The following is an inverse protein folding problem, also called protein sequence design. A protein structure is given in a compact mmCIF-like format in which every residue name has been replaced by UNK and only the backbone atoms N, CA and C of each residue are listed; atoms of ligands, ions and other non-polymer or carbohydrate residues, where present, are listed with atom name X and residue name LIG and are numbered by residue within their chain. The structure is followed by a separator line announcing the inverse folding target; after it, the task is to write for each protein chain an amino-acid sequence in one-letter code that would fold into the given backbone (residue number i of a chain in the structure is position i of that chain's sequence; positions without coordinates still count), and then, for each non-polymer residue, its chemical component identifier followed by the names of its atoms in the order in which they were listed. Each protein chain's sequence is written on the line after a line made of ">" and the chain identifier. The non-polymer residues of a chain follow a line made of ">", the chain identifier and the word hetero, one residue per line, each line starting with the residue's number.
data_IF_364851584635
#
_entry.id   IF_364851584635
#
_cell.length_a   1.000
_cell.length_b   1.000
_cell.length_c   1.000
_cell.angle_alpha   90.00
_cell.angle_beta   90.00
_cell.angle_gamma   90.00
#
_symmetry.space_group_name_H-M   'P 1'
#
loop_
_entity.id
_entity.type
_entity.pdbx_description
1 polymer ?
#
# COMPACT_ATOMS: atom_id res chain seq x y z
N UNK A 1 23.98 -9.58 -8.85
CA UNK A 1 24.44 -10.59 -9.63
C UNK A 1 23.65 -10.38 -11.13
N UNK A 2 24.11 -10.06 -12.03
CA UNK A 2 23.30 -10.37 -13.51
C UNK A 2 21.63 -10.10 -14.18
N UNK A 3 21.22 -8.68 -13.97
CA UNK A 3 20.87 -8.26 -15.14
C UNK A 3 21.39 -7.45 -16.33
N UNK A 4 22.77 -8.06 -16.51
CA UNK A 4 23.55 -6.97 -17.76
C UNK A 4 23.56 -8.24 -18.77
N UNK A 5 23.14 -8.21 -19.40
CA UNK A 5 23.51 -9.01 -20.91
C UNK A 5 22.16 -9.21 -21.66
N UNK A 6 22.07 -8.66 -22.99
CA UNK A 6 21.09 -8.35 -23.89
C UNK A 6 20.73 -6.77 -23.67
N UNK A 7 21.29 -5.84 -24.07
CA UNK A 7 21.35 -5.02 -25.10
C UNK A 7 22.98 -4.90 -25.48
N UNK A 8 23.85 -5.28 -26.05
CA UNK A 8 24.54 -4.46 -26.57
C UNK A 8 25.30 -5.25 -28.18
N UNK A 9 24.18 -5.03 -28.87
CA UNK A 9 24.86 -5.19 -30.42
C UNK A 9 24.69 -3.43 -30.98
N UNK A 10 26.15 -3.86 -30.66
CA UNK A 10 27.38 -2.76 -31.65
C UNK A 10 27.30 -2.91 -32.75
N UNK A 11 26.20 -2.58 -33.78
CA UNK A 11 26.52 -2.78 -35.37
C UNK A 11 27.37 -1.21 -35.29
N UNK A 12 28.50 -1.42 -35.43
CA UNK A 12 29.89 -0.83 -36.03
C UNK A 12 29.65 -1.03 -37.38
N UNK A 13 28.64 -1.12 -38.53
CA UNK A 13 28.63 -0.79 -39.91
C UNK A 13 29.65 0.68 -40.41
N UNK A 14 30.43 -0.11 -40.67
CA UNK A 14 31.60 0.90 -41.15
C UNK A 14 31.24 0.92 -42.58
N UNK A 15 29.89 1.26 -43.30
CA UNK A 15 30.54 1.66 -44.74
C UNK A 15 31.52 2.97 -45.24
N UNK A 16 32.49 2.40 -45.65
CA UNK A 16 33.07 2.87 -46.53
C UNK A 16 32.82 3.12 -48.06
N UNK A 17 32.09 4.37 -47.42
CA UNK A 17 31.64 4.97 -48.75
C UNK A 17 32.85 5.70 -49.07
N UNK A 18 33.43 5.24 -50.68
CA UNK A 18 34.44 5.78 -51.82
C UNK A 18 33.79 6.67 -51.95
N UNK A 19 34.72 8.21 -51.97
CA UNK A 19 34.08 9.45 -52.12
C UNK A 19 34.41 8.92 -53.61
N UNK A 20 32.91 8.58 -54.58
CA UNK A 20 32.98 8.74 -55.89
C UNK A 20 32.92 10.28 -55.89
N UNK A 21 33.91 10.91 -56.31
CA UNK A 21 34.46 12.97 -56.19
C UNK A 21 32.68 13.08 -57.21
N UNK A 22 32.36 14.35 -56.99
CA UNK A 22 31.85 15.27 -57.57
C UNK A 22 31.52 14.88 -59.29
N UNK A 23 30.73 14.06 -59.35
CA UNK A 23 29.96 14.19 -61.08
C UNK A 23 29.27 15.06 -60.72
N UNK A 24 29.04 16.33 -60.74
CA UNK A 24 28.55 17.12 -61.43
C UNK A 24 27.97 17.38 -62.95
N UNK A 25 27.04 16.13 -63.23
CA UNK A 25 26.35 15.66 -64.77
C UNK A 25 25.20 15.34 -64.49
N UNK A 26 24.30 15.59 -63.83
CA UNK A 26 22.71 15.70 -63.92
C UNK A 26 22.43 16.27 -65.54
N UNK A 27 22.59 17.05 -66.15
CA UNK A 27 22.51 17.60 -67.16
C UNK A 27 23.28 17.19 -68.67
N UNK A 28 24.17 16.18 -68.67
CA UNK A 28 24.76 16.10 -69.47
C UNK A 28 23.86 14.52 -70.25
N UNK A 29 22.75 13.94 -70.19
CA UNK A 29 21.98 12.92 -70.41
C UNK A 29 20.62 13.52 -71.39
N UNK A 30 20.74 14.77 -71.79
CA UNK A 30 19.43 14.64 -72.29
C UNK A 30 19.95 15.39 -73.66
N UNK A 31 21.14 14.48 -74.32
CA UNK A 31 21.48 14.54 -76.08
C UNK A 31 20.17 13.85 -76.50
N UNK A 32 20.14 14.61 -77.39
CA UNK A 32 18.85 13.61 -78.49
C UNK A 32 19.71 12.74 -79.07
N UNK A 33 19.50 11.45 -79.47
CA UNK A 33 20.12 10.46 -80.37
C UNK A 33 20.05 10.92 -81.56
N UNK A 34 21.77 11.10 -81.96
CA UNK A 34 21.73 11.05 -83.44
C UNK A 34 21.37 9.43 -83.73
N UNK A 35 20.46 10.00 -84.92
CA UNK A 35 19.78 8.75 -85.33
C UNK A 35 20.94 8.02 -86.38
N UNK A 36 21.80 6.96 -85.48
CA UNK A 36 22.28 6.00 -86.50
C UNK A 36 21.73 5.63 -87.68
N UNK A 37 22.49 6.12 -89.00
CA UNK A 37 22.21 6.14 -89.98
C UNK A 37 21.73 4.51 -90.23
N UNK A 38 20.65 3.66 -90.71
CA UNK A 38 20.24 2.55 -90.69
C UNK A 38 21.06 1.63 -91.10
N UNK A 39 21.44 0.42 -90.50
CA UNK A 39 22.64 -0.63 -90.26
C UNK A 39 21.62 -1.34 -91.40
N UNK A 40 22.19 -1.72 -92.21
CA UNK A 40 21.64 -2.72 -93.47
C UNK A 40 21.94 -4.17 -92.90
N UNK A 41 22.74 -4.48 -91.52
CA UNK A 41 22.96 -5.74 -91.20
C UNK A 41 22.05 -6.20 -89.56
N UNK A 42 21.24 -6.74 -89.68
CA UNK A 42 20.48 -7.50 -88.69
C UNK A 42 20.52 -7.78 -87.16
N UNK A 43 22.04 -8.17 -87.75
CA UNK A 43 22.61 -8.59 -85.97
C UNK A 43 23.13 -7.39 -85.17
N UNK A 44 23.51 -6.40 -86.29
CA UNK A 44 24.04 -4.88 -85.91
C UNK A 44 22.79 -4.29 -85.23
N UNK A 45 21.74 -4.17 -85.89
CA UNK A 45 20.32 -3.60 -85.33
C UNK A 45 19.70 -4.37 -84.46
N UNK A 46 19.84 -5.58 -83.88
CA UNK A 46 19.49 -6.41 -82.62
C UNK A 46 20.34 -5.58 -81.53
N UNK A 47 21.59 -6.09 -81.52
CA UNK A 47 22.49 -5.26 -80.59
C UNK A 47 22.75 -4.02 -80.40
N UNK A 48 22.35 -3.10 -81.36
CA UNK A 48 22.07 -1.70 -81.11
C UNK A 48 20.43 -1.53 -80.26
N UNK A 49 19.37 -2.35 -80.48
CA UNK A 49 18.18 -1.99 -79.48
C UNK A 49 18.31 -2.70 -78.16
N UNK A 50 19.07 -4.40 -77.90
CA UNK A 50 19.47 -4.72 -76.55
C UNK A 50 20.35 -3.29 -76.00
N UNK A 51 21.59 -3.07 -76.53
CA UNK A 51 21.60 -1.71 -75.87
C UNK A 51 21.03 -0.34 -75.14
N UNK A 52 20.40 -0.29 -76.32
CA UNK A 52 19.49 1.01 -76.14
C UNK A 52 18.56 0.93 -75.06
N UNK A 53 17.97 -0.89 -75.08
CA UNK A 53 17.19 -1.34 -73.59
C UNK A 53 18.19 -1.55 -72.91
N UNK A 54 18.91 -1.89 -72.55
CA UNK A 54 20.10 -1.82 -71.27
C UNK A 54 20.13 -0.52 -70.76
N UNK A 55 20.62 0.34 -71.34
CA UNK A 55 20.49 1.90 -71.44
C UNK A 55 19.31 1.87 -70.64
N UNK A 56 18.34 1.94 -71.09
CA UNK A 56 17.46 2.66 -70.06
C UNK A 56 16.51 1.47 -69.06
N UNK A 57 17.21 0.70 -68.90
CA UNK A 57 16.70 -0.04 -67.59
C UNK A 57 18.19 0.31 -66.79
N UNK A 58 19.47 0.52 -67.00
CA UNK A 58 20.28 1.41 -65.77
C UNK A 58 19.66 3.28 -65.55
N UNK A 59 18.66 3.48 -66.81
CA UNK A 59 18.59 4.70 -66.24
C UNK A 59 17.72 4.60 -65.16
N UNK A 60 16.33 3.98 -65.30
CA UNK A 60 15.87 3.36 -64.13
C UNK A 60 15.84 3.32 -62.97
N UNK A 61 17.11 2.08 -63.35
CA UNK A 61 18.02 1.25 -61.68
C UNK A 61 18.72 2.53 -61.00
N UNK A 62 19.05 3.63 -61.85
CA UNK A 62 19.63 4.83 -61.07
C UNK A 62 18.58 5.55 -60.34
N UNK A 63 17.56 6.14 -60.82
CA UNK A 63 16.34 6.66 -60.27
C UNK A 63 15.66 6.16 -59.04
N UNK A 64 15.92 4.69 -58.96
CA UNK A 64 15.22 3.56 -57.91
C UNK A 64 16.74 4.17 -56.67
N UNK A 65 17.70 3.82 -57.10
CA UNK A 65 19.29 3.84 -56.37
C UNK A 65 18.63 5.49 -55.55
N UNK A 66 18.49 6.34 -56.32
CA UNK A 66 18.66 7.71 -55.40
C UNK A 66 17.46 8.11 -54.88
N UNK A 67 16.16 7.24 -55.26
CA UNK A 67 15.25 7.37 -54.14
C UNK A 67 15.42 6.52 -53.18
N UNK A 68 15.49 5.26 -53.01
CA UNK A 68 16.01 4.28 -51.60
C UNK A 68 16.70 5.21 -50.94
N UNK A 69 18.48 5.23 -51.53
CA UNK A 69 19.49 6.83 -50.64
C UNK A 69 18.30 7.72 -50.03
N UNK A 70 17.26 8.24 -50.44
CA UNK A 70 16.72 9.49 -49.59
C UNK A 70 15.77 8.69 -48.83
N UNK A 71 15.04 7.47 -49.00
CA UNK A 71 14.24 6.89 -47.83
C UNK A 71 14.99 6.68 -46.55
N UNK A 72 16.39 5.74 -47.26
CA UNK A 72 16.72 5.52 -45.91
C UNK A 72 17.75 6.99 -44.91
N UNK A 73 17.60 7.95 -45.63
CA UNK A 73 18.20 9.20 -45.16
C UNK A 73 17.20 9.58 -44.41
N UNK A 74 15.79 9.87 -44.67
CA UNK A 74 14.31 9.86 -44.33
C UNK A 74 14.06 9.03 -42.74
N UNK A 75 14.66 7.33 -43.03
CA UNK A 75 14.18 6.49 -41.64
C UNK A 75 15.22 6.45 -40.77
N UNK A 76 16.56 7.16 -41.34
CA UNK A 76 17.55 7.48 -40.35
C UNK A 76 17.16 8.45 -39.56
N UNK A 77 16.71 9.31 -39.74
CA UNK A 77 15.46 10.98 -39.10
C UNK A 77 14.70 10.17 -38.19
N UNK A 78 14.30 9.76 -38.82
CA UNK A 78 12.87 8.84 -38.22
C UNK A 78 13.56 8.08 -37.08
N UNK A 79 14.52 7.61 -37.07
CA UNK A 79 14.98 6.38 -35.78
C UNK A 79 16.10 7.41 -34.55
N UNK A 80 16.18 8.75 -35.23
CA UNK A 80 17.07 9.35 -34.05
C UNK A 80 16.75 9.79 -33.54
N UNK A 81 15.05 10.10 -34.21
CA UNK A 81 13.98 11.12 -33.17
C UNK A 81 12.99 10.31 -32.19
N UNK A 82 12.72 9.15 -32.82
CA UNK A 82 12.04 8.04 -32.30
C UNK A 82 12.74 7.32 -30.85
N UNK A 83 14.29 7.81 -30.93
CA UNK A 83 15.27 7.38 -30.00
C UNK A 83 15.10 8.27 -28.91
N UNK A 84 15.27 9.67 -29.34
CA UNK A 84 15.48 10.61 -28.47
C UNK A 84 14.41 10.65 -27.69
N UNK A 85 13.02 10.15 -27.94
CA UNK A 85 11.84 10.53 -27.51
C UNK A 85 12.22 9.43 -26.50
N UNK A 86 12.10 7.95 -26.73
CA UNK A 86 12.57 7.02 -25.65
C UNK A 86 13.09 7.35 -25.10
N UNK A 87 14.39 7.93 -24.91
CA UNK A 87 15.37 8.37 -23.84
C UNK A 87 14.54 9.11 -22.72
N UNK A 88 13.53 10.36 -23.51
CA UNK A 88 12.71 11.30 -22.64
C UNK A 88 12.34 10.66 -21.94
N UNK A 89 10.90 9.29 -22.60
CA UNK A 89 10.52 8.70 -21.74
C UNK A 89 10.98 7.60 -20.72
N UNK A 90 11.93 7.21 -21.05
CA UNK A 90 12.79 6.36 -19.90
C UNK A 90 12.86 7.22 -18.73
N UNK A 91 13.30 8.21 -19.05
CA UNK A 91 14.47 9.71 -17.45
C UNK A 91 12.79 9.69 -17.01
N UNK A 92 11.62 9.86 -17.65
CA UNK A 92 10.44 10.48 -16.91
C UNK A 92 10.18 9.36 -15.95
N UNK A 93 10.33 8.11 -16.48
CA UNK A 93 9.38 6.36 -15.74
C UNK A 93 10.46 6.92 -14.94
N UNK A 94 11.76 7.01 -14.74
CA UNK A 94 12.72 6.82 -13.44
C UNK A 94 12.09 8.01 -12.46
N UNK A 95 11.74 8.67 -12.80
CA UNK A 95 11.68 10.18 -11.75
C UNK A 95 10.22 9.58 -11.12
N UNK A 96 9.18 8.89 -12.23
CA UNK A 96 8.00 8.81 -11.69
C UNK A 96 8.34 7.58 -10.27
N UNK A 97 9.11 6.86 -10.96
CA UNK A 97 9.52 5.74 -9.86
C UNK A 97 10.18 5.65 -8.67
N UNK A 98 10.97 6.80 -8.89
CA UNK A 98 11.57 7.69 -7.26
C UNK A 98 10.57 8.55 -6.55
N UNK A 99 9.98 9.25 -7.32
CA UNK A 99 8.62 10.12 -6.46
C UNK A 99 7.39 9.23 -6.04
N UNK A 100 7.23 8.03 -6.87
CA UNK A 100 5.97 6.90 -6.06
C UNK A 100 6.95 5.97 -4.79
N UNK A 101 7.84 5.87 -5.05
CA UNK A 101 8.91 5.24 -3.80
C UNK A 101 8.62 6.26 -2.35
N UNK A 102 8.97 7.43 -2.96
CA UNK A 102 9.58 8.44 -1.55
C UNK A 102 8.02 8.92 -1.10
N UNK A 103 6.89 9.23 -2.18
CA UNK A 103 5.60 9.38 -1.19
C UNK A 103 5.07 7.64 -0.35
N UNK A 104 4.98 6.42 -1.47
CA UNK A 104 4.85 5.36 -0.55
C UNK A 104 5.70 5.62 0.76
N UNK A 105 6.51 5.80 0.81
CA UNK A 105 7.53 5.50 2.46
C UNK A 105 7.17 6.91 3.41
N UNK A 106 7.02 8.03 2.71
CA UNK A 106 6.43 9.28 3.70
C UNK A 106 4.97 8.56 4.05
N UNK A 107 3.62 7.97 3.59
CA UNK A 107 2.32 7.12 3.53
C UNK A 107 2.34 6.34 4.94
N UNK A 108 3.61 5.28 4.85
CA UNK A 108 3.71 4.54 5.89
C UNK A 108 3.84 4.74 6.78
N UNK A 109 5.09 5.95 6.66
CA UNK A 109 5.47 6.59 8.48
C UNK A 109 4.44 7.59 8.90
N UNK A 110 3.87 7.65 7.84
CA UNK A 110 2.27 8.66 8.70
C UNK A 110 1.14 7.72 9.04
N UNK A 111 1.14 6.61 8.36
CA UNK A 111 0.02 5.39 8.74
C UNK A 111 0.91 4.87 10.44
N UNK A 112 1.96 4.41 10.47
CA UNK A 112 2.61 3.79 11.78
C UNK A 112 2.26 5.22 13.03
N UNK A 113 2.46 6.03 12.21
CA UNK A 113 2.51 7.37 13.38
C UNK A 113 0.77 7.45 13.87
N UNK A 114 0.35 7.37 12.69
CA UNK A 114 -1.39 7.19 13.18
C UNK A 114 -1.94 6.32 14.07
N UNK A 115 -1.65 5.20 13.86
CA UNK A 115 -1.54 4.14 14.39
C UNK A 115 -1.19 4.18 16.17
N UNK A 116 0.30 4.40 16.22
CA UNK A 116 0.70 4.31 17.70
C UNK A 116 -0.14 5.51 18.07
N UNK A 117 -0.20 6.38 18.01
CA UNK A 117 -0.78 8.03 18.36
C UNK A 117 -2.39 7.65 19.16
N UNK A 118 -3.27 6.17 17.74
CA UNK A 118 -4.53 5.74 18.22
C UNK A 118 -4.19 4.59 19.74
N UNK A 119 -2.78 3.33 19.15
CA UNK A 119 -2.34 2.85 20.41
C UNK A 119 -2.31 3.46 21.56
N UNK A 120 -1.66 4.61 21.71
CA UNK A 120 -1.26 5.43 22.74
C UNK A 120 -2.83 5.93 23.62
N UNK A 121 -3.69 6.59 23.04
CA UNK A 121 -4.87 6.88 23.13
C UNK A 121 -5.75 5.83 23.93
N UNK A 122 -5.68 4.78 23.38
CA UNK A 122 -6.21 3.54 23.74
C UNK A 122 -5.74 3.34 25.05
N UNK A 123 -4.69 3.32 25.11
CA UNK A 123 -3.54 3.04 26.75
C UNK A 123 -3.77 3.89 27.65
N UNK A 124 -4.29 5.49 27.10
CA UNK A 124 -4.12 6.34 28.32
C UNK A 124 -5.86 6.03 28.83
N UNK A 125 -6.57 5.69 27.74
CA UNK A 125 -7.98 5.52 27.77
C UNK A 125 -8.48 4.54 29.43
N UNK A 126 -7.45 3.24 28.64
CA UNK A 126 -7.94 2.10 29.58
C UNK A 126 -7.14 2.33 30.87
N UNK A 127 -5.98 2.88 30.94
CA UNK A 127 -5.63 3.52 32.78
C UNK A 127 -6.49 4.23 33.43
N UNK A 128 -7.04 5.88 32.28
CA UNK A 128 -8.06 6.12 33.06
C UNK A 128 -9.13 5.27 33.85
N UNK A 129 -9.63 4.07 32.65
CA UNK A 129 -10.66 3.35 33.25
C UNK A 129 -10.52 2.64 34.62
N UNK A 130 -9.30 1.73 34.00
CA UNK A 130 -9.19 1.68 35.75
C UNK A 130 -9.41 1.93 36.77
N UNK A 131 -8.26 3.28 36.74
CA UNK A 131 -7.76 4.17 37.66
C UNK A 131 -9.81 4.53 38.20
N UNK A 132 -10.61 5.03 37.56
CA UNK A 132 -11.76 5.17 37.91
C UNK A 132 -12.56 4.09 38.56
N UNK A 133 -12.06 2.88 38.41
CA UNK A 133 -12.79 1.44 38.48
C UNK A 133 -12.46 1.59 40.27
N UNK A 134 -10.92 1.69 40.39
CA UNK A 134 -10.43 1.75 41.55
C UNK A 134 -10.67 2.31 43.06
N UNK A 135 -11.31 3.79 42.54
CA UNK A 135 -11.72 4.54 43.11
C UNK A 135 -13.68 4.11 43.34
N UNK A 136 -14.02 3.58 42.25
CA UNK A 136 -15.74 3.28 42.89
C UNK A 136 -15.24 1.83 43.69
N UNK A 137 -14.46 0.90 43.76
CA UNK A 137 -14.32 -0.17 44.75
C UNK A 137 -13.87 0.54 46.00
N UNK A 138 -12.90 1.43 46.17
CA UNK A 138 -12.09 2.02 47.32
C UNK A 138 -13.51 2.77 48.25
N UNK A 139 -14.14 3.12 47.46
CA UNK A 139 -15.41 4.42 48.11
C UNK A 139 -16.56 3.02 48.23
N UNK A 140 -17.05 2.09 47.65
CA UNK A 140 -17.91 1.13 47.82
C UNK A 140 -17.56 0.50 48.89
N UNK A 141 -16.04 0.13 49.24
CA UNK A 141 -16.03 -0.42 50.50
C UNK A 141 -16.27 0.35 51.90
N UNK A 142 -15.47 1.33 51.67
CA UNK A 142 -15.84 2.70 52.65
C UNK A 142 -17.06 3.00 53.01
N UNK A 143 -18.34 2.50 52.55
CA UNK A 143 -19.92 2.80 52.62
C UNK A 143 -20.28 1.62 53.08
N UNK A 144 -19.46 0.41 53.23
CA UNK A 144 -19.91 -1.02 53.53
C UNK A 144 -19.38 -0.87 55.39
N UNK A 145 -18.22 -0.21 55.74
CA UNK A 145 -17.61 0.04 56.69
C UNK A 145 -18.23 0.65 58.15
N UNK A 146 -19.02 1.71 57.78
CA UNK A 146 -19.52 2.71 58.14
C UNK A 146 -20.71 2.55 59.15
N UNK A 147 -21.29 1.04 58.81
CA UNK A 147 -22.63 0.82 59.63
C UNK A 147 -22.29 -0.22 60.61
N UNK A 148 -20.90 -0.81 61.23
CA UNK A 148 -20.50 -1.72 62.03
C UNK A 148 -19.52 -0.93 62.85
N UNK A 149 -18.56 0.57 62.98
CA UNK A 149 -18.27 1.26 63.65
C UNK A 149 -18.94 1.38 64.76
N UNK A 150 -20.09 2.05 65.03
CA UNK A 150 -21.17 2.39 65.90
C UNK A 150 -21.73 1.69 66.96
N UNK A 151 -21.73 0.52 66.98
CA UNK A 151 -22.54 -0.38 67.94
C UNK A 151 -21.52 -1.68 69.38
N UNK A 152 -20.26 -1.30 68.73
CA UNK A 152 -19.73 -2.27 69.75
C UNK A 152 -19.69 -2.22 70.92
N UNK A 153 -20.88 -2.37 71.60
CA UNK A 153 -20.58 -2.96 73.38
C UNK A 153 -21.92 -3.74 74.03
N UNK A 154 -23.27 -2.96 73.44
CA UNK A 154 -24.46 -3.60 74.57
C UNK A 154 -25.07 -3.82 73.56
N UNK A 155 -25.78 -5.28 74.44
CA UNK A 155 -27.08 -6.50 73.74
C UNK A 155 -27.02 -7.24 74.80
N UNK A 156 -27.79 -8.23 74.06
CA UNK A 156 -27.91 -9.82 75.04
C UNK A 156 -27.90 -10.60 74.87
N UNK A 157 -28.31 -12.01 75.28
CA UNK A 157 -28.71 -12.96 75.07
C UNK A 157 -30.24 -13.65 74.54
N UNK A 158 -30.23 -13.86 73.24
CA UNK A 158 -31.72 -14.55 73.45
C UNK A 158 -32.20 -15.95 72.74
N UNK A 159 -32.40 -16.61 73.46
CA UNK A 159 -33.21 -17.98 73.07
C UNK A 159 -33.89 -17.85 72.49
N UNK A 160 -33.88 -18.50 71.13
CA UNK A 160 -34.52 -18.70 69.83
C UNK A 160 -35.94 -19.61 70.13
N UNK A 161 -37.01 -19.31 70.14
CA UNK A 161 -38.39 -19.85 69.98
C UNK A 161 -39.22 -20.55 69.05
N UNK A 162 -39.69 -21.63 69.29
CA UNK A 162 -40.46 -22.24 68.15
C UNK A 162 -41.11 -21.42 67.01
N UNK A 163 -40.97 -20.82 65.64
CA UNK A 163 -41.77 -20.09 65.18
C UNK A 163 -40.62 -19.14 64.73
N UNK A 164 -39.68 -18.45 65.23
CA UNK A 164 -38.60 -17.16 65.04
C UNK A 164 -38.45 -17.29 63.92
N UNK A 165 -37.98 -16.45 63.24
CA UNK A 165 -37.15 -15.85 62.25
C UNK A 165 -35.89 -15.06 62.68
N UNK A 166 -34.74 -14.61 61.50
CA UNK A 166 -34.49 -13.67 62.07
C UNK A 166 -34.73 -12.16 61.42
N UNK A 167 -35.66 -12.04 61.04
CA UNK A 167 -36.34 -10.95 60.41
C UNK A 167 -37.52 -10.62 61.57
N UNK A 168 -37.61 -11.66 62.42
CA UNK A 168 -38.84 -11.50 63.21
C UNK A 168 -38.28 -10.78 64.27
N UNK A 169 -37.48 -11.61 64.68
CA UNK A 169 -36.19 -11.18 65.97
C UNK A 169 -35.34 -9.84 65.41
N UNK A 170 -35.22 -9.26 64.66
CA UNK A 170 -34.64 -8.26 64.38
C UNK A 170 -35.63 -6.80 64.66
N UNK A 171 -36.68 -7.13 63.97
CA UNK A 171 -38.13 -6.21 64.15
C UNK A 171 -38.58 -6.00 65.34
N UNK A 172 -38.42 -7.26 66.20
CA UNK A 172 -38.71 -6.99 67.64
C UNK A 172 -37.97 -5.85 68.80
N UNK A 173 -36.84 -5.93 68.64
CA UNK A 173 -36.09 -5.61 68.96
C UNK A 173 -35.01 -4.32 68.10
N UNK A 174 -35.87 -4.19 66.92
CA UNK A 174 -35.41 -3.06 66.16
C UNK A 174 -33.70 -3.09 66.03
N UNK A 175 -33.71 -3.80 65.56
CA UNK A 175 -32.14 -4.44 65.26
C UNK A 175 -32.27 -4.76 63.57
N UNK A 176 -31.09 -5.05 63.07
CA UNK A 176 -31.09 -5.31 61.41
C UNK A 176 -30.89 -6.77 61.16
N UNK A 177 -31.22 -7.46 60.70
CA UNK A 177 -31.04 -8.73 59.88
C UNK A 177 -29.64 -9.02 59.58
N UNK A 178 -29.05 -8.18 58.94
CA UNK A 178 -27.25 -8.03 58.65
C UNK A 178 -26.61 -8.36 59.96
N UNK A 179 -26.86 -7.34 60.79
CA UNK A 179 -26.58 -6.85 62.27
C UNK A 179 -26.59 -7.95 62.72
N UNK A 180 -27.21 -8.67 63.00
CA UNK A 180 -27.90 -10.08 63.68
C UNK A 180 -26.63 -11.12 63.34
N UNK A 181 -27.14 -11.16 61.30
CA UNK A 181 -25.77 -12.19 61.29
C UNK A 181 -24.47 -11.94 61.27
N UNK A 182 -23.96 -10.75 61.07
CA UNK A 182 -22.86 -10.32 61.30
C UNK A 182 -22.23 -10.37 62.94
N UNK A 183 -23.03 -10.56 64.06
CA UNK A 183 -22.94 -10.66 65.50
C UNK A 183 -22.58 -12.11 66.04
N UNK A 184 -23.85 -12.60 64.73
CA UNK A 184 -23.54 -14.39 65.47
C UNK A 184 -23.14 -15.32 64.73
N UNK A 185 -22.25 -14.56 63.45
CA UNK A 185 -21.58 -15.36 62.41
C UNK A 185 -22.65 -16.12 61.70
N UNK A 186 -23.98 -15.72 61.54
CA UNK A 186 -25.24 -16.20 60.89
C UNK A 186 -24.88 -16.45 59.57
N UNK A 187 -24.21 -17.25 58.69
CA UNK A 187 -24.78 -17.43 57.01
C UNK A 187 -25.35 -17.26 56.60
N UNK A 188 -26.41 -18.47 56.98
CA UNK A 188 -27.75 -18.81 56.61
C UNK A 188 -29.11 -17.63 57.60
N UNK A 189 -29.46 -17.27 56.78
CA UNK A 189 -30.63 -16.45 57.73
C UNK A 189 -32.03 -17.67 57.97
N UNK A 190 -32.15 -18.33 57.13
CA UNK A 190 -33.24 -19.12 57.13
C UNK A 190 -32.87 -20.67 58.37
N UNK A 191 -31.75 -20.26 58.89
CA UNK A 191 -31.29 -21.69 59.21
C UNK A 191 -31.32 -21.72 61.03
N UNK A 192 -31.88 -20.52 61.50
CA UNK A 192 -32.30 -20.39 62.95
C UNK A 192 -32.96 -21.51 63.84
N UNK A 193 -32.26 -22.15 64.43
CA UNK A 193 -33.09 -23.44 65.14
C UNK A 193 -33.54 -23.07 66.38
N UNK A 194 -35.00 -23.25 66.68
CA UNK A 194 -35.79 -23.37 68.38
C UNK A 194 -34.80 -24.18 69.05
N UNK A 195 -33.92 -23.02 70.44
CA UNK A 195 -33.48 -23.45 71.37
C UNK A 195 -31.83 -22.89 71.08
N UNK A 196 -31.53 -22.25 69.97
CA UNK A 196 -30.36 -21.75 69.76
C UNK A 196 -30.09 -20.30 70.78
N UNK A 197 -29.11 -19.77 71.21
CA UNK A 197 -28.90 -18.61 71.71
C UNK A 197 -27.97 -17.54 70.52
N UNK A 198 -28.62 -16.54 70.43
CA UNK A 198 -27.88 -15.65 69.53
C UNK A 198 -27.99 -14.07 70.64
N UNK A 199 -26.73 -13.83 70.19
CA UNK A 199 -26.60 -12.42 70.53
C UNK A 199 -27.22 -11.13 70.16
N UNK A 200 -27.96 -10.27 70.28
CA UNK A 200 -28.99 -9.36 70.03
C UNK A 200 -27.90 -7.83 70.27
N UNK A 201 -27.39 -6.98 69.61
CA UNK A 201 -26.82 -6.03 69.56
C UNK A 201 -28.15 -4.89 69.75
N UNK A 202 -27.96 -3.75 70.75
CA UNK A 202 -28.57 -2.58 70.65
C UNK A 202 -27.95 -1.56 70.56
N UNK A 203 -28.70 -0.75 69.91
CA UNK A 203 -28.33 0.57 69.53
C UNK A 203 -28.67 1.58 70.51
N UNK A 204 -27.50 1.82 71.31
CA UNK A 204 -27.79 3.16 72.12
C UNK A 204 -28.13 4.44 71.38
#
# INVERSE_FOLDING_TARGET
>A
MHVRTIISITLLVIVNVVPLGQFARAELYQQPVRQTQATSDPRLAGLVQDVEELRYRVGQMRLDNESLKKDIAELKRSLVFVQNEQKKLVVTIKEMEKEWKALNEAQRKDIITQVSQQIQKLAAQTQAAIDGLSQQVSKKSDRKGGMAATYAKEGFEYTVQPGDTLSKIADKYNSNVNELQVANEIGNPRGLRSGEKIFIPQKN
#
